data_IF_937086609852
#
_entry.id   IF_937086609852
#
_cell.length_a   1.000
_cell.length_b   1.000
_cell.length_c   1.000
_cell.angle_alpha   90.00
_cell.angle_beta   90.00
_cell.angle_gamma   90.00
#
_symmetry.space_group_name_H-M   'P 1'
#
loop_
_entity.id
_entity.type
_entity.pdbx_description
1 polymer ?
#
# COMPACT_ATOMS: atom_id res chain seq x y z
N UNK A 1 17.71 11.67 -10.16
CA UNK A 1 17.22 12.68 -9.27
C UNK A 1 15.38 11.64 -8.35
N UNK A 2 15.13 11.94 -7.29
CA UNK A 2 14.93 11.37 -6.47
C UNK A 2 13.36 11.40 -7.14
N UNK A 3 12.02 10.18 -7.41
CA UNK A 3 11.30 10.19 -7.78
C UNK A 3 9.94 10.78 -7.16
N UNK A 4 10.10 10.62 -5.57
CA UNK A 4 9.26 11.76 -5.05
C UNK A 4 9.58 13.22 -5.02
N UNK A 5 10.44 13.95 -4.70
CA UNK A 5 11.34 15.30 -5.35
C UNK A 5 10.63 15.81 -6.66
N UNK A 6 10.56 14.85 -7.86
CA UNK A 6 9.52 14.82 -8.67
C UNK A 6 8.38 15.19 -8.65
N UNK A 7 7.93 14.74 -7.58
CA UNK A 7 6.60 14.80 -7.38
C UNK A 7 5.94 15.80 -6.74
N UNK A 8 6.70 16.58 -5.86
CA UNK A 8 7.18 17.94 -4.57
C UNK A 8 6.48 16.96 -3.43
N UNK A 9 7.16 15.87 -3.43
CA UNK A 9 6.43 14.87 -2.52
C UNK A 9 7.06 15.59 -0.88
N UNK A 10 6.10 15.14 0.39
CA UNK A 10 6.67 16.09 1.61
C UNK A 10 6.40 14.87 2.68
N UNK A 11 6.51 15.09 3.45
CA UNK A 11 5.81 14.39 5.11
C UNK A 11 6.20 13.02 4.88
N UNK A 12 7.40 12.66 4.38
CA UNK A 12 7.38 10.95 3.95
C UNK A 12 7.38 10.50 5.33
N UNK A 13 6.76 9.30 5.06
CA UNK A 13 6.64 8.98 6.53
C UNK A 13 6.56 6.98 6.30
N UNK A 14 7.34 6.47 7.02
CA UNK A 14 7.58 4.65 6.98
C UNK A 14 6.49 4.27 7.42
N UNK A 15 5.15 3.51 6.53
CA UNK A 15 4.00 2.90 6.99
C UNK A 15 3.89 1.52 7.77
N UNK A 16 5.07 0.77 7.20
CA UNK A 16 5.11 -0.64 7.33
C UNK A 16 6.44 -1.12 6.73
N UNK A 17 7.37 -1.86 7.04
CA UNK A 17 7.87 -3.01 6.94
C UNK A 17 7.78 -4.61 6.90
N UNK A 18 7.32 -5.01 5.57
CA UNK A 18 6.91 -6.60 6.20
C UNK A 18 7.09 -7.65 5.29
N UNK A 19 7.12 -8.81 5.42
CA UNK A 19 6.78 -9.96 4.81
C UNK A 19 6.30 -10.03 3.76
N UNK A 20 5.96 -9.89 2.52
CA UNK A 20 4.99 -10.21 1.62
C UNK A 20 4.60 -12.06 1.49
N UNK A 21 3.15 -11.71 2.06
CA UNK A 21 2.52 -13.36 1.98
C UNK A 21 2.19 -13.80 0.68
N UNK A 22 1.93 -15.13 1.05
CA UNK A 22 1.28 -15.59 -0.25
C UNK A 22 0.20 -14.56 -1.05
N UNK A 23 -0.66 -14.28 -0.13
CA UNK A 23 -1.91 -13.57 -0.19
C UNK A 23 -1.78 -12.12 -0.87
N UNK A 24 -0.78 -11.48 -0.41
CA UNK A 24 -0.09 -10.63 -1.39
C UNK A 24 0.13 -10.54 -2.97
N UNK A 25 0.92 -11.96 -2.82
CA UNK A 25 0.92 -12.41 -4.19
C UNK A 25 0.41 -13.00 -5.33
N UNK A 26 -1.08 -12.86 -4.39
CA UNK A 26 -2.82 -13.89 -5.30
C UNK A 26 -2.67 -13.56 -6.10
N UNK A 27 -3.34 -13.73 -7.20
CA UNK A 27 -3.57 -13.01 -8.56
C UNK A 27 -5.30 -12.70 -8.03
N UNK A 28 -5.78 -13.49 -7.57
CA UNK A 28 -7.71 -13.57 -7.22
C UNK A 28 -7.81 -13.13 -6.05
N UNK A 29 -6.52 -12.29 -4.92
CA UNK A 29 -6.52 -11.52 -4.11
C UNK A 29 -6.22 -9.95 -4.41
N UNK A 30 -5.03 -10.00 -5.39
CA UNK A 30 -5.69 -8.80 -6.05
C UNK A 30 -5.13 -7.73 -4.71
N UNK A 31 -4.14 -7.48 -3.60
CA UNK A 31 -4.48 -6.95 -3.07
C UNK A 31 -2.63 -7.07 -2.16
N UNK A 32 -2.38 -6.02 -1.87
CA UNK A 32 -1.82 -5.74 -0.43
C UNK A 32 -2.14 -5.41 0.76
N UNK A 33 -2.13 -5.99 1.73
CA UNK A 33 -2.24 -5.43 3.39
C UNK A 33 -1.11 -4.92 4.04
N UNK A 34 -1.71 -4.48 4.93
CA UNK A 34 -0.99 -3.86 6.13
C UNK A 34 -1.94 -3.47 7.66
N UNK A 35 -1.71 -4.84 7.73
CA UNK A 35 -2.24 -5.15 9.23
C UNK A 35 -1.60 -3.80 9.94
N UNK A 36 -2.82 -3.96 11.10
CA UNK A 36 -2.69 -2.19 11.79
C UNK A 36 -1.13 -2.40 13.22
N UNK A 37 -1.49 -3.51 13.27
CA UNK A 37 -0.39 -3.84 14.32
C UNK A 37 0.81 -4.10 13.74
N UNK A 38 1.10 -3.76 12.57
CA UNK A 38 2.69 -3.47 11.85
C UNK A 38 2.60 -2.04 11.17
N UNK A 39 2.00 -0.94 11.82
CA UNK A 39 1.71 -0.33 10.91
C UNK A 39 3.35 0.56 11.81
N UNK A 40 3.66 1.26 11.75
CA UNK A 40 5.06 2.10 12.37
C UNK A 40 4.75 3.87 12.73
N UNK A 41 4.42 4.27 11.73
CA UNK A 41 3.62 5.70 11.87
C UNK A 41 2.22 5.85 11.78
N UNK A 42 1.55 7.07 11.89
CA UNK A 42 0.18 7.06 11.62
C UNK A 42 0.78 8.15 9.81
N UNK A 43 -0.09 7.44 9.15
CA UNK A 43 0.58 7.90 7.38
C UNK A 43 -0.98 8.74 6.46
N UNK A 44 -2.03 8.92 7.97
CA UNK A 44 -3.33 9.18 7.53
C UNK A 44 -4.01 10.37 7.93
N UNK A 45 -4.23 11.48 7.58
CA UNK A 45 -5.08 12.59 8.24
C UNK A 45 -6.67 12.30 8.20
N UNK A 46 -6.97 12.92 9.51
CA UNK A 46 -8.45 12.84 10.54
C UNK A 46 -9.53 12.62 8.99
N UNK A 47 -9.44 13.23 8.02
CA UNK A 47 -10.23 12.96 6.99
C UNK A 47 -10.33 11.93 6.44
N UNK A 48 -9.08 11.04 6.08
CA UNK A 48 -8.76 9.86 5.21
C UNK A 48 -9.14 8.53 6.19
N UNK A 49 -9.04 8.98 7.29
CA UNK A 49 -9.81 8.17 8.69
C UNK A 49 -10.87 7.59 8.14
N UNK A 50 -11.98 9.03 8.25
CA UNK A 50 -13.35 9.03 8.21
C UNK A 50 -14.01 8.83 6.89
N UNK A 51 -13.42 8.30 6.12
CA UNK A 51 -13.60 8.20 4.54
C UNK A 51 -13.53 7.01 4.70
N UNK A 52 -11.93 5.98 5.08
CA UNK A 52 -11.94 4.68 4.88
C UNK A 52 -12.92 3.96 6.09
N UNK A 53 -12.98 4.70 7.30
CA UNK A 53 -13.88 4.16 8.45
C UNK A 53 -15.92 4.01 7.89
N UNK A 54 -15.83 5.03 6.22
CA UNK A 54 -17.01 4.57 6.15
C UNK A 54 -17.28 3.43 5.06
N UNK A 55 -15.85 2.61 5.28
CA UNK A 55 -15.79 1.74 3.62
C UNK A 55 -15.94 2.50 2.52
N UNK A 56 -15.42 3.51 2.40
CA UNK A 56 -15.25 4.28 1.34
C UNK A 56 -13.83 3.95 0.82
N UNK A 57 -13.27 3.76 -0.47
CA UNK A 57 -12.05 3.35 -0.91
C UNK A 57 -11.27 5.28 -1.03
N UNK A 58 -10.20 5.08 -0.83
CA UNK A 58 -9.06 6.46 -1.26
C UNK A 58 -8.10 6.05 -2.63
N UNK A 59 -8.84 6.92 -3.53
CA UNK A 59 -7.72 6.44 -4.96
C UNK A 59 -5.87 7.10 -4.49
N UNK A 60 -5.17 6.44 -4.57
CA UNK A 60 -4.07 6.61 -4.65
C UNK A 60 -3.52 5.78 -5.80
N UNK A 61 -1.59 7.01 -5.57
CA UNK A 61 -0.37 6.39 -7.09
C UNK A 61 -0.14 5.93 -6.12
N UNK A 62 1.10 4.93 -6.46
CA UNK A 62 1.59 4.10 -5.92
C UNK A 62 3.28 4.06 -6.65
N UNK A 63 4.36 4.69 -6.30
CA UNK A 63 5.73 4.89 -7.15
C UNK A 63 5.72 3.27 -6.65
N UNK A 64 5.70 2.37 -7.67
CA UNK A 64 6.50 0.60 -7.55
C UNK A 64 7.96 0.87 -7.38
N UNK A 65 8.52 -0.43 -6.92
CA UNK A 65 10.10 -0.57 -7.03
C UNK A 65 11.04 -0.20 -8.18
N UNK A 66 10.57 -0.09 -9.56
CA UNK A 66 11.44 -0.18 -10.33
C UNK A 66 10.72 1.28 -11.13
N UNK A 67 10.61 3.11 -10.04
CA UNK A 67 9.94 3.94 -10.14
C UNK A 67 8.98 4.42 -10.84
N UNK A 68 8.57 3.37 -11.92
CA UNK A 68 7.25 3.49 -12.70
C UNK A 68 6.33 4.23 -10.98
N UNK A 69 4.98 4.87 -11.85
CA UNK A 69 4.22 5.27 -11.37
C UNK A 69 2.68 4.50 -11.14
N UNK A 70 2.36 3.68 -10.43
CA UNK A 70 0.93 2.92 -11.09
C UNK A 70 -0.03 3.89 -10.17
N UNK A 71 -1.19 4.21 -11.34
CA UNK A 71 -2.38 5.10 -11.18
C UNK A 71 -3.58 3.94 -10.49
N UNK A 72 -4.33 4.42 -10.30
CA UNK A 72 -5.60 4.12 -9.95
C UNK A 72 -5.84 3.09 -9.12
N UNK A 73 -5.08 2.95 -8.59
CA UNK A 73 -5.08 1.99 -6.85
C UNK A 73 -6.08 2.58 -5.95
N UNK A 74 -6.92 1.82 -4.94
CA UNK A 74 -7.48 2.05 -3.69
C UNK A 74 -7.04 1.76 -2.34
N UNK A 75 -7.07 2.50 -1.80
CA UNK A 75 -6.49 2.56 -0.22
C UNK A 75 -8.09 2.12 0.30
N UNK A 76 -7.81 0.87 0.70
CA UNK A 76 -9.50 0.27 1.61
C UNK A 76 -8.99 -0.22 3.19
N UNK A 77 -9.93 0.23 4.07
CA UNK A 77 -10.25 -0.57 5.30
C UNK A 77 -10.20 -1.79 5.49
N UNK A 78 -10.31 -2.48 5.96
CA UNK A 78 -10.96 -3.95 5.96
C UNK A 78 -10.82 -4.78 7.10
N UNK A 79 -11.94 -4.28 7.70
CA UNK A 79 -12.14 -4.92 9.53
C UNK A 79 -12.13 -6.35 9.18
N UNK A 80 -11.56 -6.80 10.27
CA UNK A 80 -11.60 -8.47 10.91
C UNK A 80 -12.65 -8.37 12.03
N UNK A 81 -12.77 -9.49 12.68
CA UNK A 81 -12.87 -9.92 13.86
C UNK A 81 -12.53 -9.67 14.81
N UNK A 82 -13.51 -8.87 16.44
CA UNK A 82 -12.41 -7.76 17.12
C UNK A 82 -11.83 -6.64 16.89
N UNK A 83 -11.04 -5.74 17.03
CA UNK A 83 -10.34 -3.97 16.53
C UNK A 83 -9.32 -4.26 15.69
N UNK A 84 -9.46 -5.75 15.20
CA UNK A 84 -8.23 -5.81 14.29
C UNK A 84 -8.72 -5.30 12.81
N UNK A 85 -7.49 -4.92 12.24
CA UNK A 85 -8.03 -4.11 10.62
C UNK A 85 -6.45 -4.14 9.91
N UNK A 86 -7.03 -4.18 8.58
CA UNK A 86 -5.67 -3.96 7.84
C UNK A 86 -6.32 -2.75 6.75
N UNK A 87 -5.32 -2.33 6.58
CA UNK A 87 -5.58 -0.93 5.09
C UNK A 87 -4.73 -2.06 3.94
N UNK A 88 -5.62 -2.21 2.89
CA UNK A 88 -5.21 -2.83 1.39
C UNK A 88 -5.69 -1.97 0.64
N UNK A 89 -4.12 -2.13 -0.25
CA UNK A 89 -3.79 -1.37 -1.67
C UNK A 89 -4.34 -2.55 -2.28
N UNK A 90 -5.37 -2.07 -3.36
CA UNK A 90 -6.44 -3.26 -4.17
C UNK A 90 -6.54 -2.52 -5.56
N UNK A 91 -7.41 -2.73 -6.13
CA UNK A 91 -7.87 -2.61 -7.76
C UNK A 91 -6.76 -3.03 -8.84
N UNK A 92 -5.51 -1.79 -8.72
CA UNK A 92 -4.23 -2.56 -9.72
C UNK A 92 -3.16 -3.25 -9.24
N UNK A 93 -3.26 -3.78 -7.84
CA UNK A 93 -2.00 -4.11 -6.98
C UNK A 93 -1.36 -5.20 -7.91
N UNK A 94 -2.19 -6.09 -8.88
CA UNK A 94 -1.59 -7.39 -9.58
C UNK A 94 -0.90 -6.75 -10.80
N UNK A 95 -1.26 -5.51 -11.19
CA UNK A 95 -0.26 -4.77 -12.12
C UNK A 95 1.63 -4.13 -11.22
N UNK A 96 1.19 -4.07 -10.24
CA UNK A 96 2.40 -3.92 -9.57
C UNK A 96 3.23 -5.40 -9.28
N UNK A 97 2.13 -6.02 -8.79
CA UNK A 97 3.01 -7.22 -7.95
C UNK A 97 3.96 -8.25 -9.18
N UNK A 98 3.07 -8.63 -10.15
CA UNK A 98 3.34 -9.40 -11.31
C UNK A 98 4.28 -9.19 -12.67
N UNK A 99 4.87 -7.89 -12.50
CA UNK A 99 6.25 -7.79 -13.46
C UNK A 99 7.23 -8.22 -12.41
N UNK A 100 7.47 -9.51 -12.15
CA UNK A 100 8.55 -9.87 -11.71
C UNK A 100 10.04 -9.68 -11.85
N UNK A 101 10.14 -9.40 -13.27
CA UNK A 101 11.45 -8.45 -13.90
C UNK A 101 11.88 -7.04 -13.76
N UNK A 102 10.59 -6.78 -13.35
CA UNK A 102 11.07 -4.95 -12.97
C UNK A 102 11.01 -4.61 -11.61
N UNK A 103 9.79 -5.34 -10.77
CA UNK A 103 9.94 -4.85 -9.44
C UNK A 103 10.08 -5.75 -8.36
N UNK A 104 10.99 -7.08 -8.99
CA UNK A 104 11.10 -8.30 -7.59
C UNK A 104 10.55 -8.72 -6.92
N UNK A 105 8.80 -8.28 -6.89
CA UNK A 105 8.24 -8.52 -5.89
C UNK A 105 7.89 -10.16 -6.04
N UNK A 106 8.02 -10.69 -4.99
CA UNK A 106 7.81 -12.33 -4.72
C UNK A 106 7.30 -12.80 -2.84
N UNK A 107 6.41 -14.19 -2.93
CA UNK A 107 6.62 -13.91 -1.47
C UNK A 107 7.49 -14.56 -1.23
N UNK A 108 7.99 -14.54 0.63
CA UNK A 108 8.72 -14.08 1.77
C UNK A 108 10.22 -12.87 1.22
N UNK A 109 9.94 -12.46 0.50
CA UNK A 109 10.56 -10.91 0.47
C UNK A 109 9.95 -9.93 0.96
N UNK A 110 11.28 -9.00 2.12
CA UNK A 110 11.05 -7.51 2.79
C UNK A 110 10.76 -6.77 2.10
N UNK A 111 9.40 -6.00 2.49
CA UNK A 111 9.65 -4.55 1.66
C UNK A 111 9.18 -4.13 2.63
N UNK A 112 9.49 -2.23 2.08
CA UNK A 112 8.69 -1.45 2.58
C UNK A 112 7.86 -0.43 2.01
N UNK A 113 7.06 0.28 3.16
CA UNK A 113 5.56 0.60 2.11
C UNK A 113 6.55 2.12 2.66
N UNK A 114 6.12 3.24 2.05
CA UNK A 114 6.04 4.62 2.41
C UNK A 114 4.95 5.45 1.65
N UNK A 115 4.68 6.18 2.48
CA UNK A 115 3.40 7.60 2.25
C UNK A 115 4.01 9.28 2.22
N UNK A 116 4.03 9.57 1.22
CA UNK A 116 4.40 11.05 1.54
C UNK A 116 2.89 12.02 0.23
N UNK A 117 3.15 13.31 1.01
CA UNK A 117 1.93 14.20 0.41
C UNK A 117 2.25 15.20 -0.83
#
# INVERSE_FOLDING_TARGET
MDKIQEMHGRDMTLVVEKTLTATDMSRGQSRLSIPNKQIRQSFLREEEIRILDRKEGIKVSLIEPCLEVSHGLQLKRWNYKSRNFSYVLTERWNGVAHPYARNELMKDVVIQLWSFR
#
